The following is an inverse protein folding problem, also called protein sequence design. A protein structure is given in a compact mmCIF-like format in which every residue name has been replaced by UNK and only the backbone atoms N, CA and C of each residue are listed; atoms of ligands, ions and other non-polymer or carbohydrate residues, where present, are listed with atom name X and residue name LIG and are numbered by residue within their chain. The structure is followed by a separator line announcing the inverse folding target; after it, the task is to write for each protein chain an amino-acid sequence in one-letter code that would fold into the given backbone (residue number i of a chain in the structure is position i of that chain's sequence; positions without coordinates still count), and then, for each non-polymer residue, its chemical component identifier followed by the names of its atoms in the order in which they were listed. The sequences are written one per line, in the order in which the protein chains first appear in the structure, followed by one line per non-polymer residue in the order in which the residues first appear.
data_IF_096811041845
#
_entry.id   IF_096811041845
#
_cell.length_a   1.000
_cell.length_b   1.000
_cell.length_c   1.000
_cell.angle_alpha   90.00
_cell.angle_beta   90.00
_cell.angle_gamma   90.00
#
_symmetry.space_group_name_H-M   'P 1'
#
loop_
_entity.id
_entity.type
_entity.pdbx_description
1 polymer ?
#
# COMPACT_ATOMS: atom_id res chain seq x y z
N UNK A 1 1.77 -26.00 -43.62
CA UNK A 1 2.27 -24.67 -43.10
C UNK A 1 1.61 -24.71 -41.22
N UNK A 2 2.70 -24.09 -40.76
CA UNK A 2 1.98 -23.82 -39.16
C UNK A 2 2.96 -23.00 -38.98
N UNK A 3 2.28 -21.28 -38.92
CA UNK A 3 2.42 -20.27 -38.42
C UNK A 3 1.99 -20.61 -36.64
N UNK A 4 3.11 -20.63 -35.22
CA UNK A 4 3.90 -19.70 -34.61
C UNK A 4 3.56 -18.04 -34.96
N UNK A 5 3.17 -17.85 -33.46
CA UNK A 5 3.11 -18.03 -32.33
C UNK A 5 2.60 -16.64 -31.27
N UNK A 6 1.99 -16.85 -30.55
CA UNK A 6 2.68 -16.23 -28.94
C UNK A 6 2.81 -15.22 -28.66
N UNK A 7 2.26 -13.84 -28.64
CA UNK A 7 2.54 -12.65 -27.89
C UNK A 7 2.35 -12.44 -27.28
N UNK A 8 3.60 -13.01 -26.23
CA UNK A 8 3.89 -12.56 -24.39
C UNK A 8 4.15 -11.18 -25.05
N UNK A 9 3.30 -10.40 -24.73
CA UNK A 9 4.23 -8.91 -24.53
C UNK A 9 4.95 -8.78 -22.98
N UNK A 10 6.51 -8.51 -22.87
CA UNK A 10 6.81 -8.87 -21.67
C UNK A 10 6.84 -7.44 -21.23
N UNK A 11 6.53 -7.36 -19.58
CA UNK A 11 6.45 -5.79 -18.94
C UNK A 11 7.45 -6.10 -18.60
N UNK A 12 8.54 -5.75 -19.35
CA UNK A 12 9.93 -5.08 -19.31
C UNK A 12 9.68 -4.07 -17.95
N UNK A 13 9.72 -3.48 -17.00
CA UNK A 13 9.87 -2.64 -15.89
C UNK A 13 8.75 -2.36 -15.35
N UNK A 14 8.13 -3.50 -14.85
CA UNK A 14 7.15 -3.69 -13.92
C UNK A 14 7.87 -4.47 -12.74
N UNK A 15 7.73 -3.51 -11.18
CA UNK A 15 8.02 -4.18 -10.07
C UNK A 15 6.64 -4.31 -9.58
N UNK A 16 6.62 -5.45 -8.81
CA UNK A 16 5.31 -6.16 -7.84
C UNK A 16 5.82 -6.22 -6.60
N UNK A 17 4.98 -5.93 -5.56
CA UNK A 17 5.39 -5.70 -4.24
C UNK A 17 3.90 -6.63 -3.53
N UNK A 18 4.45 -7.06 -2.65
CA UNK A 18 3.06 -8.27 -2.03
C UNK A 18 3.32 -7.21 -1.03
N UNK A 19 1.75 -7.44 -0.21
CA UNK A 19 1.80 -7.08 1.07
C UNK A 19 0.82 -8.10 1.48
N UNK A 20 0.57 -8.38 2.98
CA UNK A 20 0.04 -8.83 4.00
C UNK A 20 -0.95 -7.85 4.36
N UNK A 21 -2.13 -8.55 4.62
CA UNK A 21 -3.62 -7.60 4.96
C UNK A 21 -2.88 -6.90 5.82
N UNK A 22 -2.37 -6.96 7.07
CA UNK A 22 -1.65 -6.27 7.90
C UNK A 22 -0.95 -4.57 7.53
N UNK A 23 -0.41 -5.11 7.11
CA UNK A 23 1.22 -4.57 6.35
C UNK A 23 0.21 -3.81 5.59
N UNK A 24 -0.72 -3.50 4.31
CA UNK A 24 -1.76 -2.66 3.54
C UNK A 24 -2.42 -1.74 4.95
N UNK A 25 -2.96 -2.59 5.67
CA UNK A 25 -3.59 -1.56 6.66
C UNK A 25 -2.52 -0.68 6.99
N UNK A 26 -1.77 -0.83 7.67
CA UNK A 26 -0.76 0.00 8.57
C UNK A 26 -0.09 1.02 7.35
N UNK A 27 -0.06 0.60 6.75
CA UNK A 27 0.46 1.27 5.26
C UNK A 27 -0.42 2.63 5.09
N UNK A 28 -1.64 2.21 4.47
CA UNK A 28 -3.04 3.19 3.99
C UNK A 28 -3.31 3.98 5.42
N UNK A 29 -3.07 3.37 6.52
CA UNK A 29 -3.34 4.39 7.86
C UNK A 29 -2.02 5.56 7.91
N UNK A 30 -0.96 5.11 7.47
CA UNK A 30 0.54 6.12 7.39
C UNK A 30 0.02 6.96 6.38
N UNK A 31 -0.30 6.36 4.53
CA UNK A 31 -0.45 7.76 4.01
C UNK A 31 -1.87 8.53 3.82
N UNK A 32 -2.53 8.08 4.48
CA UNK A 32 -3.96 8.98 5.03
C UNK A 32 -3.50 10.27 6.07
N UNK A 33 -3.02 9.78 7.29
CA UNK A 33 -1.90 10.74 7.86
C UNK A 33 -1.36 11.73 7.37
N UNK A 34 -0.58 11.24 6.59
CA UNK A 34 0.59 11.17 5.35
C UNK A 34 0.12 12.85 4.47
N UNK A 35 -1.15 12.15 3.91
CA UNK A 35 -1.34 13.26 3.05
C UNK A 35 -2.72 14.33 3.61
N UNK A 36 -2.83 14.32 5.07
CA UNK A 36 -3.29 15.22 5.77
C UNK A 36 -2.23 16.54 5.98
N UNK A 37 -1.21 16.14 6.42
CA UNK A 37 0.18 16.94 6.98
C UNK A 37 0.00 18.20 5.81
N UNK A 38 0.42 19.41 6.65
CA UNK A 38 0.71 20.79 5.68
C UNK A 38 2.14 20.87 5.39
N UNK A 39 3.00 20.00 6.25
CA UNK A 39 4.46 20.59 6.02
C UNK A 39 5.02 18.97 6.05
N UNK A 40 4.97 19.06 4.80
CA UNK A 40 5.78 17.53 3.97
C UNK A 40 7.10 18.17 3.34
N UNK A 41 8.55 17.72 3.80
CA UNK A 41 9.46 17.89 2.91
C UNK A 41 9.56 17.07 1.91
N UNK A 42 8.97 17.54 0.66
CA UNK A 42 9.10 16.53 -0.35
C UNK A 42 10.49 17.10 -1.36
N UNK A 43 11.22 16.30 -1.73
CA UNK A 43 11.91 17.15 -2.93
C UNK A 43 11.44 17.12 -4.76
N UNK A 44 10.44 16.20 -4.57
CA UNK A 44 9.79 16.53 -5.84
C UNK A 44 8.16 15.92 -5.64
N UNK A 45 7.92 16.59 -7.02
CA UNK A 45 6.42 16.03 -7.32
C UNK A 45 6.43 15.27 -7.22
N UNK A 46 6.76 14.01 -7.90
CA UNK A 46 6.51 12.45 -8.15
C UNK A 46 6.71 11.72 -7.05
N UNK A 47 7.67 11.91 -5.59
CA UNK A 47 6.96 11.14 -4.57
C UNK A 47 5.61 11.67 -4.14
N UNK A 48 5.18 12.85 -4.08
CA UNK A 48 3.62 13.16 -3.71
C UNK A 48 2.78 11.86 -4.33
N UNK A 49 3.04 12.12 -5.75
CA UNK A 49 2.30 11.01 -6.63
C UNK A 49 2.29 10.06 -6.93
N UNK A 50 3.46 9.55 -6.38
CA UNK A 50 3.84 8.16 -5.70
C UNK A 50 2.67 7.67 -5.01
N UNK A 51 2.94 8.53 -3.86
CA UNK A 51 1.82 8.73 -2.22
C UNK A 51 0.92 8.26 -2.59
N UNK A 52 0.24 9.02 -3.18
CA UNK A 52 -1.10 9.20 -3.41
C UNK A 52 -1.45 8.01 -4.50
N UNK A 53 -0.91 7.41 -5.53
CA UNK A 53 -1.12 5.92 -6.37
C UNK A 53 -1.68 5.08 -5.13
N UNK A 54 -0.51 4.71 -4.78
CA UNK A 54 -0.26 3.62 -3.88
C UNK A 54 -1.46 4.04 -2.75
N UNK A 55 -1.68 4.98 -2.24
CA UNK A 55 -3.08 5.09 -1.32
C UNK A 55 -4.71 4.90 -2.03
N UNK A 56 -4.57 5.40 -3.32
CA UNK A 56 -5.49 4.90 -4.08
C UNK A 56 -5.81 3.65 -4.31
N UNK A 57 -4.39 2.75 -4.52
CA UNK A 57 -4.66 1.60 -5.00
C UNK A 57 -5.37 1.00 -3.74
N UNK A 58 -4.69 1.02 -2.33
CA UNK A 58 -4.74 0.46 -1.18
C UNK A 58 -6.35 0.95 -1.26
N UNK A 59 -6.93 1.68 -0.73
CA UNK A 59 -8.50 2.57 -0.39
C UNK A 59 -9.26 1.05 -1.39
N UNK A 60 -8.47 1.36 -2.79
CA UNK A 60 -10.18 -0.10 -3.69
C UNK A 60 -9.81 -1.31 -3.19
N UNK A 61 -8.50 -1.68 -2.50
CA UNK A 61 -8.44 -3.48 -1.81
C UNK A 61 -8.94 -3.79 -0.43
N UNK A 62 -8.67 -2.26 0.27
CA UNK A 62 -9.34 -2.40 1.66
C UNK A 62 -10.35 -2.18 2.05
N UNK A 63 -11.37 -2.95 2.72
CA UNK A 63 -12.89 -3.09 3.31
C UNK A 63 -12.13 -2.59 4.93
N UNK A 64 -11.49 -2.26 5.70
CA UNK A 64 -11.35 -2.38 6.94
C UNK A 64 -11.57 -0.77 7.16
N UNK A 65 -10.89 0.14 6.02
CA UNK A 65 -11.26 1.52 6.53
C UNK A 65 -12.71 2.08 6.96
N UNK A 66 -13.37 0.75 6.07
CA UNK A 66 -14.96 1.19 6.42
C UNK A 66 -15.97 1.06 7.42
N UNK A 67 -15.10 0.23 8.26
CA UNK A 67 -15.58 -0.84 9.29
C UNK A 67 -15.30 0.06 10.63
N UNK A 68 -16.45 -0.14 11.35
CA UNK A 68 -16.80 0.87 13.20
C UNK A 68 -15.76 0.40 13.68
N UNK A 69 -14.90 -0.69 13.28
CA UNK A 69 -13.77 -1.30 14.08
C UNK A 69 -12.22 -1.31 13.59
N UNK A 70 -12.42 -0.31 12.75
CA UNK A 70 -11.03 0.47 11.89
C UNK A 70 -10.20 0.65 13.17
N UNK A 71 -10.56 0.99 13.70
CA UNK A 71 -9.10 1.34 15.05
C UNK A 71 -8.22 0.37 15.95
N UNK A 72 -9.46 -0.90 16.28
CA UNK A 72 -8.87 -2.13 16.93
C UNK A 72 -8.37 -2.83 15.98
N UNK A 73 -8.56 -2.87 14.43
CA UNK A 73 -8.12 -3.83 13.44
C UNK A 73 -6.81 -3.08 13.21
N UNK A 74 -6.85 -1.83 12.84
CA UNK A 74 -4.81 -1.10 13.43
C UNK A 74 -4.37 -1.61 14.14
N UNK A 75 -4.69 -1.06 15.56
CA UNK A 75 -3.80 -1.62 16.81
C UNK A 75 -3.32 -3.51 16.27
N UNK A 76 -4.43 -4.15 16.28
CA UNK A 76 -3.48 -5.55 15.98
C UNK A 76 -3.03 -5.80 14.75
N UNK A 77 -3.26 -5.08 13.47
CA UNK A 77 -2.26 -5.31 12.68
C UNK A 77 -1.13 -4.61 13.22
N UNK A 78 -0.82 -3.39 14.08
CA UNK A 78 0.66 -2.54 13.92
C UNK A 78 1.62 -3.68 15.31
N UNK A 79 0.62 -4.06 16.38
CA UNK A 79 1.09 -5.02 16.94
C UNK A 79 1.88 -6.58 16.72
N UNK A 80 1.21 -6.74 15.49
CA UNK A 80 1.50 -8.51 15.10
C UNK A 80 2.93 -7.86 14.24
N UNK A 81 2.77 -6.58 13.33
CA UNK A 81 4.40 -6.14 12.99
C UNK A 81 4.92 -6.05 13.82
N UNK A 82 5.10 -6.06 14.67
CA UNK A 82 6.22 -5.12 15.50
C UNK A 82 7.05 -5.89 16.62
N UNK A 83 6.05 -7.09 16.47
CA UNK A 83 6.32 -8.47 17.45
C UNK A 83 6.10 -8.34 18.58
N UNK A 84 6.19 -9.32 20.07
CA UNK A 84 6.12 -9.11 20.84
C UNK A 84 7.87 -8.56 21.21
N UNK A 85 7.73 -7.36 21.57
CA UNK A 85 8.68 -6.91 21.85
C UNK A 85 10.13 -7.52 22.79
N UNK A 86 11.19 -7.97 23.12
CA UNK A 86 11.84 -8.72 23.78
C UNK A 86 12.04 -7.81 25.11
N UNK A 87 11.44 -7.98 26.06
CA UNK A 87 11.56 -7.10 27.67
C UNK A 87 13.27 -7.32 27.71
#
# INVERSE_FOLDING_TARGET
MAQRGGDGVSNAGQINVELSQHEALVLFDWLARFNERKDVDLADQAERRILWDIECLLESVLIQPFSEDYALLLAAARSRLVGPSPS
#
